data_IF_379960932508
#
_entry.id   IF_379960932508
#
_cell.length_a   1.000
_cell.length_b   1.000
_cell.length_c   1.000
_cell.angle_alpha   90.00
_cell.angle_beta   90.00
_cell.angle_gamma   90.00
#
_symmetry.space_group_name_H-M   'P 1'
#
loop_
_entity.id
_entity.type
_entity.pdbx_description
1 polymer ?
#
# COMPACT_ATOMS: atom_id res chain seq x y z
N UNK A 1 -49.44 -26.93 -68.37
CA UNK A 1 -50.49 -26.40 -67.83
C UNK A 1 -50.20 -25.69 -66.79
N UNK A 2 -50.20 -24.07 -66.79
CA UNK A 2 -50.08 -23.28 -65.62
C UNK A 2 -48.54 -23.13 -65.03
N UNK A 3 -47.56 -22.53 -64.50
CA UNK A 3 -48.17 -20.97 -64.82
C UNK A 3 -46.45 -20.13 -64.41
N UNK A 4 -45.47 -19.23 -64.87
CA UNK A 4 -44.39 -18.69 -64.57
C UNK A 4 -44.89 -17.84 -62.91
N UNK A 5 -43.87 -17.81 -62.64
CA UNK A 5 -42.70 -17.12 -62.89
C UNK A 5 -41.20 -16.87 -61.88
N UNK A 6 -40.35 -16.52 -62.66
CA UNK A 6 -38.63 -16.33 -62.36
C UNK A 6 -38.65 -14.53 -61.68
N UNK A 7 -38.17 -14.25 -60.87
CA UNK A 7 -36.69 -13.21 -61.09
C UNK A 7 -35.38 -14.08 -60.66
N UNK A 8 -34.52 -14.64 -60.82
CA UNK A 8 -32.86 -14.30 -60.75
C UNK A 8 -32.64 -12.92 -60.19
N UNK A 9 -31.64 -12.55 -59.40
CA UNK A 9 -30.41 -11.63 -59.83
C UNK A 9 -29.32 -12.05 -58.53
N UNK A 10 -28.75 -12.65 -59.59
CA UNK A 10 -27.04 -12.10 -59.04
C UNK A 10 -26.12 -12.75 -57.63
N UNK A 11 -25.49 -13.60 -57.83
CA UNK A 11 -24.26 -13.95 -57.62
C UNK A 11 -22.80 -12.39 -57.89
N UNK A 12 -22.73 -12.45 -56.18
CA UNK A 12 -21.03 -12.46 -56.39
C UNK A 12 -20.75 -11.69 -54.75
N UNK A 13 -19.45 -12.09 -54.31
CA UNK A 13 -19.33 -11.48 -52.64
C UNK A 13 -18.49 -10.64 -53.10
N UNK A 14 -18.69 -9.91 -51.50
CA UNK A 14 -17.35 -9.13 -50.89
C UNK A 14 -17.94 -7.87 -49.69
N UNK A 15 -18.32 -8.52 -48.63
CA UNK A 15 -17.28 -7.65 -47.44
C UNK A 15 -17.59 -8.30 -46.17
N UNK A 16 -16.91 -8.92 -45.25
CA UNK A 16 -16.85 -8.70 -44.25
C UNK A 16 -17.04 -7.60 -43.36
N UNK A 17 -18.23 -7.28 -42.49
CA UNK A 17 -18.21 -6.01 -41.84
C UNK A 17 -18.18 -6.82 -40.11
N UNK A 18 -17.13 -7.61 -39.93
CA UNK A 18 -17.16 -7.63 -38.45
C UNK A 18 -17.01 -6.91 -37.45
N UNK A 19 -18.03 -5.80 -37.06
CA UNK A 19 -18.38 -5.02 -36.36
C UNK A 19 -17.84 -5.71 -35.05
N UNK A 20 -16.86 -5.06 -34.54
CA UNK A 20 -15.94 -5.33 -32.89
C UNK A 20 -16.81 -4.26 -32.46
N UNK A 21 -17.86 -5.08 -31.63
CA UNK A 21 -18.45 -4.42 -30.52
C UNK A 21 -17.39 -4.22 -29.89
N UNK A 22 -16.15 -3.22 -29.62
CA UNK A 22 -15.82 -3.17 -28.59
C UNK A 22 -16.55 -2.62 -27.47
N UNK A 23 -16.90 -3.45 -26.47
CA UNK A 23 -17.86 -3.13 -24.53
C UNK A 23 -16.80 -2.35 -24.42
N UNK A 24 -16.81 -1.01 -24.27
CA UNK A 24 -15.48 -0.46 -23.51
C UNK A 24 -16.37 -0.99 -22.15
N UNK A 25 -16.10 -1.21 -21.27
CA UNK A 25 -15.69 -1.63 -20.02
C UNK A 25 -15.84 -0.41 -19.15
N UNK A 26 -16.86 0.71 -18.71
CA UNK A 26 -16.66 1.63 -18.20
C UNK A 26 -16.50 1.15 -16.75
N UNK A 27 -14.74 1.36 -16.85
CA UNK A 27 -14.58 1.00 -15.08
C UNK A 27 -15.09 1.88 -14.62
N UNK A 28 -15.96 2.12 -13.68
CA UNK A 28 -16.84 2.73 -13.25
C UNK A 28 -15.48 2.64 -12.02
N UNK A 29 -14.88 4.04 -12.04
CA UNK A 29 -14.31 3.84 -10.66
C UNK A 29 -15.09 4.27 -9.48
N UNK A 30 -15.22 2.73 -8.77
CA UNK A 30 -16.00 2.71 -7.27
C UNK A 30 -15.25 3.55 -6.18
N UNK A 31 -15.67 5.01 -5.90
CA UNK A 31 -15.06 5.91 -4.86
C UNK A 31 -15.72 5.29 -3.59
N UNK A 32 -14.62 4.94 -2.83
CA UNK A 32 -14.94 4.72 -1.28
C UNK A 32 -14.54 5.59 -0.33
N UNK A 33 -15.48 5.71 0.58
CA UNK A 33 -15.62 7.17 1.90
C UNK A 33 -14.34 6.34 2.76
N UNK A 34 -13.47 6.70 3.15
CA UNK A 34 -12.23 6.36 4.10
C UNK A 34 -12.22 7.06 5.03
N UNK A 35 -12.91 7.48 6.45
CA UNK A 35 -13.26 8.35 7.38
C UNK A 35 -11.64 7.56 8.43
N UNK A 36 -10.84 8.82 8.48
CA UNK A 36 -9.51 8.96 8.95
C UNK A 36 -9.62 8.52 10.21
N UNK A 37 -9.47 7.90 11.36
CA UNK A 37 -9.19 8.37 12.99
C UNK A 37 -8.23 9.39 12.96
N UNK A 38 -8.21 10.98 13.33
CA UNK A 38 -7.62 12.29 13.53
C UNK A 38 -7.66 12.42 14.97
N UNK A 39 -6.49 12.39 15.34
CA UNK A 39 -5.02 13.09 15.00
C UNK A 39 -4.28 11.41 14.86
N UNK A 40 -3.06 11.13 13.92
CA UNK A 40 -2.45 10.03 14.35
C UNK A 40 -1.93 10.22 16.12
N UNK A 41 -2.16 8.79 16.06
CA UNK A 41 -1.66 8.59 17.62
C UNK A 41 -0.03 7.89 17.16
N UNK A 42 0.72 8.48 18.62
CA UNK A 42 1.67 7.62 18.95
C UNK A 42 2.17 6.94 19.94
N UNK A 43 2.07 5.88 19.58
CA UNK A 43 2.15 4.46 20.57
C UNK A 43 3.80 4.45 20.79
N UNK A 44 3.62 4.36 22.45
CA UNK A 44 5.34 4.29 23.06
C UNK A 44 5.18 2.89 22.85
N UNK A 45 6.38 2.10 23.61
CA UNK A 45 7.28 0.74 24.38
C UNK A 45 6.02 0.89 25.46
N UNK A 46 5.14 -0.23 25.94
CA UNK A 46 4.74 -0.22 27.42
C UNK A 46 5.51 -0.24 28.63
N UNK A 47 6.56 -0.63 28.58
CA UNK A 47 7.73 -0.67 29.37
C UNK A 47 8.89 0.04 28.98
N UNK A 48 9.67 1.00 30.02
CA UNK A 48 10.85 1.76 29.74
C UNK A 48 11.80 0.35 28.87
N UNK A 49 12.34 1.27 27.78
CA UNK A 49 13.21 0.15 26.69
C UNK A 49 15.08 0.87 27.22
N UNK A 50 15.72 0.39 26.76
CA UNK A 50 17.19 0.55 26.53
C UNK A 50 16.88 1.61 26.08
N UNK A 51 17.74 2.77 26.98
CA UNK A 51 18.59 4.10 26.44
C UNK A 51 20.01 4.20 26.21
N UNK A 52 20.00 4.98 25.11
CA UNK A 52 21.29 5.44 23.94
C UNK A 52 20.80 5.53 22.39
N UNK A 53 22.28 5.29 22.14
CA UNK A 53 22.41 5.59 20.66
C UNK A 53 22.96 4.19 19.73
N UNK A 54 22.07 4.02 18.94
CA UNK A 54 22.55 2.70 18.60
C UNK A 54 23.04 3.57 16.67
N UNK A 55 24.49 3.12 16.61
CA UNK A 55 24.99 3.44 15.55
C UNK A 55 24.63 2.20 14.18
N UNK A 56 24.68 2.68 12.94
CA UNK A 56 23.91 2.14 11.81
C UNK A 56 25.40 1.31 11.23
N UNK A 57 25.17 0.22 10.32
CA UNK A 57 26.32 -0.66 9.75
C UNK A 57 26.18 0.07 8.64
N UNK A 58 27.29 0.17 7.56
CA UNK A 58 27.23 0.35 5.98
C UNK A 58 25.80 -0.01 5.37
N UNK A 59 25.57 -1.14 5.36
CA UNK A 59 24.26 -2.20 5.37
C UNK A 59 23.20 -1.39 5.78
N UNK A 60 22.51 -0.91 6.59
CA UNK A 60 21.46 -0.33 7.27
C UNK A 60 21.46 1.49 6.76
N UNK A 61 23.01 1.42 6.63
CA UNK A 61 23.13 3.12 5.65
C UNK A 61 22.59 2.96 4.55
N UNK A 62 22.61 1.71 3.84
CA UNK A 62 22.48 1.40 1.98
C UNK A 62 20.76 1.88 1.89
N UNK A 63 19.94 1.27 3.03
CA UNK A 63 18.65 1.09 3.26
C UNK A 63 17.93 1.76 3.93
N UNK A 64 18.67 3.25 4.48
CA UNK A 64 18.07 3.95 5.27
C UNK A 64 16.62 4.58 4.42
N UNK A 65 16.73 4.86 2.91
CA UNK A 65 15.99 5.75 2.81
C UNK A 65 15.00 5.00 1.06
N UNK A 66 15.12 3.66 1.69
CA UNK A 66 14.37 2.44 0.65
C UNK A 66 12.70 2.35 1.97
N UNK A 67 11.71 3.03 1.12
CA UNK A 67 10.71 2.72 1.39
C UNK A 67 10.27 1.41 1.57
N UNK A 68 9.57 1.08 2.77
CA UNK A 68 9.29 0.24 2.82
C UNK A 68 7.76 -0.30 3.22
N UNK A 69 6.70 -0.94 2.36
CA UNK A 69 5.31 -0.83 2.84
C UNK A 69 4.62 -2.59 2.37
N UNK A 70 4.13 -2.88 3.22
CA UNK A 70 3.81 -3.98 3.30
C UNK A 70 1.68 -3.92 3.62
N UNK A 71 1.39 -5.03 2.87
CA UNK A 71 0.09 -4.76 3.27
C UNK A 71 -0.58 -6.56 3.86
N UNK A 72 -1.27 -6.40 5.04
CA UNK A 72 -2.02 -7.80 5.66
C UNK A 72 -3.68 -7.40 5.58
N UNK A 73 -4.44 -8.83 5.20
CA UNK A 73 -5.74 -8.59 4.96
C UNK A 73 -5.71 -9.47 5.62
N UNK A 74 -6.84 -9.26 6.75
CA UNK A 74 -7.39 -10.36 7.61
C UNK A 74 -9.27 -10.38 7.07
N UNK A 75 -9.75 -11.64 6.55
CA UNK A 75 -10.84 -11.99 6.48
C UNK A 75 -11.55 -12.21 7.72
N UNK A 76 -10.85 -12.09 9.05
CA UNK A 76 -11.54 -13.19 10.23
C UNK A 76 -12.24 -11.53 11.25
N UNK A 77 -12.75 -11.17 11.40
CA UNK A 77 -12.81 -9.67 12.50
C UNK A 77 -12.29 -10.06 13.72
N UNK A 78 -11.70 -9.15 14.60
CA UNK A 78 -11.63 -9.56 15.77
C UNK A 78 -11.89 -7.85 16.45
N UNK A 79 -12.02 -8.39 18.12
CA UNK A 79 -13.22 -6.91 18.80
C UNK A 79 -12.19 -6.22 18.58
N UNK A 80 -12.63 -4.63 18.79
CA UNK A 80 -11.59 -3.83 18.62
C UNK A 80 -10.51 -3.31 17.68
N UNK A 81 -10.24 -3.86 16.70
CA UNK A 81 -9.00 -4.27 15.96
C UNK A 81 -8.01 -3.12 16.16
N UNK A 82 -8.60 -1.81 15.90
CA UNK A 82 -7.54 -0.77 16.32
C UNK A 82 -6.88 -0.39 17.81
N UNK A 83 -7.68 -1.19 18.46
CA UNK A 83 -7.39 -1.00 19.82
C UNK A 83 -6.35 -2.04 20.14
N UNK A 84 -6.44 -3.39 19.57
CA UNK A 84 -5.99 -4.94 19.89
C UNK A 84 -4.68 -4.46 19.15
N UNK A 85 -4.48 -3.85 18.28
CA UNK A 85 -3.44 -3.76 17.52
C UNK A 85 -2.25 -2.61 17.70
N UNK A 86 -3.16 -2.22 18.09
CA UNK A 86 -2.29 -0.48 18.97
C UNK A 86 -1.03 -1.33 20.62
N UNK A 87 -2.49 -2.02 21.05
CA UNK A 87 -2.17 -2.70 22.37
C UNK A 87 -0.76 -3.26 21.82
N UNK A 88 -1.16 -4.53 21.30
CA UNK A 88 -0.10 -5.29 20.55
C UNK A 88 1.34 -4.67 20.49
N UNK A 89 1.26 -3.78 19.52
CA UNK A 89 2.22 -3.00 19.22
C UNK A 89 3.15 -2.56 20.43
N UNK A 90 2.68 -1.82 20.97
CA UNK A 90 3.21 -1.28 22.23
C UNK A 90 3.83 -2.61 23.27
N UNK A 91 3.44 -3.93 23.44
CA UNK A 91 3.75 -4.49 23.64
C UNK A 91 5.28 -5.34 23.21
N UNK A 92 4.95 -5.23 21.63
CA UNK A 92 6.62 -5.71 20.56
C UNK A 92 7.45 -4.41 20.82
N UNK A 93 6.99 -3.42 20.98
CA UNK A 93 8.20 -2.32 21.10
C UNK A 93 9.04 -2.53 22.32
N UNK A 94 8.42 -3.13 22.94
CA UNK A 94 9.49 -3.47 24.16
C UNK A 94 10.67 -4.11 23.61
N UNK A 95 10.77 -4.45 22.80
CA UNK A 95 11.45 -5.75 22.32
C UNK A 95 12.17 -5.19 20.67
N UNK A 96 11.47 -4.58 20.33
CA UNK A 96 11.87 -3.98 18.95
C UNK A 96 11.65 -2.35 19.08
N UNK A 97 12.11 -1.76 20.28
CA UNK A 97 12.55 -0.65 20.63
C UNK A 97 13.22 0.55 19.70
N UNK A 98 14.63 0.10 18.70
CA UNK A 98 14.72 0.90 18.03
C UNK A 98 13.95 1.50 16.40
N UNK A 99 12.81 0.33 16.49
CA UNK A 99 11.43 0.88 15.68
C UNK A 99 10.71 1.90 16.05
N UNK A 100 10.88 2.61 17.80
CA UNK A 100 10.08 3.65 18.10
C UNK A 100 11.14 4.69 18.49
N UNK A 101 12.15 4.62 17.75
CA UNK A 101 13.24 5.63 17.40
C UNK A 101 13.19 6.95 17.21
N UNK A 102 14.24 7.61 16.64
CA UNK A 102 13.89 8.85 15.75
C UNK A 102 15.83 8.35 15.10
N UNK A 103 15.98 8.86 13.69
CA UNK A 103 16.75 8.72 13.30
C UNK A 103 17.63 10.37 13.44
N UNK A 104 18.73 10.58 13.73
CA UNK A 104 19.33 11.36 14.64
C UNK A 104 20.99 11.94 13.74
N UNK A 105 21.41 12.80 13.06
CA UNK A 105 22.76 13.21 12.77
C UNK A 105 23.70 13.42 13.57
N UNK A 106 24.54 12.94 13.85
CA UNK A 106 25.87 13.48 14.56
C UNK A 106 27.50 13.94 13.66
N UNK A 107 28.00 14.11 14.53
CA UNK A 107 29.65 14.34 14.10
C UNK A 107 30.49 13.46 14.05
N UNK A 108 31.02 12.80 13.71
CA UNK A 108 32.23 11.96 13.49
C UNK A 108 33.63 12.90 13.07
N UNK A 109 34.37 13.34 13.68
CA UNK A 109 35.91 14.10 13.59
C UNK A 109 35.62 14.94 13.34
N UNK A 110 36.67 15.42 12.14
CA UNK A 110 36.74 16.80 11.43
C UNK A 110 35.73 16.67 10.54
N UNK A 111 34.90 17.42 10.40
CA UNK A 111 34.12 17.72 9.73
C UNK A 111 32.55 16.47 8.81
N UNK A 112 33.08 15.47 9.67
CA UNK A 112 32.24 14.26 8.87
C UNK A 112 30.85 13.94 9.87
N UNK A 113 30.02 14.17 8.79
CA UNK A 113 28.41 13.84 10.32
C UNK A 113 28.04 12.22 9.73
N UNK A 114 27.68 11.65 10.01
CA UNK A 114 26.65 10.16 10.50
C UNK A 114 25.57 10.19 11.39
N UNK A 115 25.01 8.82 10.39
CA UNK A 115 23.90 8.88 11.10
C UNK A 115 23.42 7.69 11.61
N UNK A 116 22.85 7.80 13.12
CA UNK A 116 22.51 7.19 14.03
C UNK A 116 21.43 7.03 14.57
N UNK A 117 20.60 5.94 15.04
CA UNK A 117 19.22 5.59 15.88
C UNK A 117 19.43 6.39 17.60
N UNK A 118 18.80 7.63 17.55
CA UNK A 118 18.59 8.05 19.00
C UNK A 118 17.40 6.98 19.50
N UNK A 119 17.30 6.15 20.35
CA UNK A 119 16.13 5.53 21.41
C UNK A 119 15.65 6.37 22.29
N UNK A 120 14.91 7.30 21.47
CA UNK A 120 14.21 8.02 22.91
C UNK A 120 12.81 7.27 23.60
N UNK A 121 12.90 6.07 22.93
CA UNK A 121 10.88 5.48 23.53
C UNK A 121 9.93 6.69 23.36
N UNK A 122 9.64 7.64 22.52
CA UNK A 122 8.35 8.70 22.44
C UNK A 122 7.70 7.27 21.50
N UNK A 123 7.62 6.39 20.83
CA UNK A 123 6.90 5.97 19.95
C UNK A 123 6.57 6.17 18.59
N UNK A 124 5.93 5.44 17.96
CA UNK A 124 5.63 5.57 16.54
C UNK A 124 3.97 5.86 15.88
N UNK A 125 4.15 6.43 15.33
CA UNK A 125 2.78 6.71 14.41
C UNK A 125 2.15 5.83 13.82
N UNK A 126 0.60 5.73 14.43
CA UNK A 126 -0.43 4.93 14.50
C UNK A 126 -1.90 5.61 14.03
N UNK A 127 -2.17 5.30 12.82
CA UNK A 127 -3.75 5.55 12.23
C UNK A 127 -4.43 4.21 11.88
N UNK A 128 -5.79 4.52 12.42
CA UNK A 128 -6.38 3.85 12.31
C UNK A 128 -7.58 4.42 11.21
N UNK A 129 -8.18 4.09 10.16
CA UNK A 129 -9.36 4.08 9.76
C UNK A 129 -10.24 2.99 9.09
N UNK A 130 -11.52 3.90 9.28
CA UNK A 130 -12.97 2.70 8.80
C UNK A 130 -13.28 3.18 7.49
N UNK A 131 -13.46 2.02 6.73
CA UNK A 131 -13.83 2.17 5.19
C UNK A 131 -15.78 1.89 5.13
N UNK A 132 -16.37 2.33 4.66
CA UNK A 132 -17.57 2.19 4.30
C UNK A 132 -18.04 1.63 3.28
N UNK A 133 -16.85 0.18 3.40
CA UNK A 133 -17.39 -0.73 2.10
C UNK A 133 -16.40 -2.04 2.44
N UNK A 134 -17.02 -3.21 1.92
CA UNK A 134 -16.21 -4.60 2.21
C UNK A 134 -15.31 -5.08 1.68
N UNK A 135 -14.25 -6.17 1.70
CA UNK A 135 -13.34 -6.27 0.84
C UNK A 135 -13.19 -7.15 -0.09
N UNK A 136 -14.29 -7.65 -0.60
CA UNK A 136 -14.84 -8.11 -1.43
C UNK A 136 -15.55 -7.12 -2.68
N UNK A 137 -15.87 -5.89 -2.27
CA UNK A 137 -15.99 -4.83 -3.15
C UNK A 137 -14.68 -4.20 -3.61
N UNK A 138 -13.51 -4.49 -3.05
CA UNK A 138 -12.60 -3.68 -3.07
C UNK A 138 -11.79 -4.68 -3.74
N UNK A 139 -12.15 -5.79 -4.20
CA UNK A 139 -11.72 -6.55 -4.67
C UNK A 139 -9.74 -7.24 -5.14
N UNK A 140 -9.84 -6.60 -4.01
CA UNK A 140 -8.24 -7.74 -3.33
C UNK A 140 -7.84 -8.55 -3.33
N UNK A 141 -8.90 -9.70 -3.27
CA UNK A 141 -8.71 -10.68 -3.46
C UNK A 141 -8.62 -11.55 -4.62
N UNK A 142 -8.88 -10.80 -5.94
CA UNK A 142 -9.20 -11.48 -7.24
C UNK A 142 -7.51 -11.05 -8.19
N UNK A 143 -6.67 -10.49 -8.22
CA UNK A 143 -5.77 -10.51 -8.39
C UNK A 143 -4.61 -9.54 -7.29
N UNK A 144 -3.34 -9.68 -7.06
CA UNK A 144 -2.35 -8.77 -6.49
C UNK A 144 -1.90 -7.57 -8.02
N UNK A 145 -2.46 -6.93 -7.25
CA UNK A 145 -2.17 -5.60 -8.39
C UNK A 145 -0.46 -5.42 -7.72
N UNK A 146 0.12 -5.50 -9.07
CA UNK A 146 1.59 -5.24 -9.14
C UNK A 146 1.49 -3.92 -8.71
N UNK A 147 1.98 -3.12 -7.09
CA UNK A 147 1.92 -1.47 -7.13
C UNK A 147 2.97 -1.51 -8.63
N UNK A 148 2.82 -0.18 -9.29
CA UNK A 148 3.99 -0.05 -10.61
C UNK A 148 4.87 0.83 -9.27
N UNK A 149 6.18 0.07 -9.41
CA UNK A 149 7.38 0.98 -9.19
C UNK A 149 7.47 1.93 -9.69
N UNK A 150 7.07 3.07 -9.42
CA UNK A 150 7.00 4.51 -10.46
C UNK A 150 8.94 4.96 -9.82
N UNK A 151 9.76 4.44 -9.78
CA UNK A 151 11.07 5.10 -9.97
C UNK A 151 10.98 6.49 -11.06
N UNK A 152 10.52 7.35 -9.65
CA UNK A 152 11.39 9.01 -9.69
C UNK A 152 12.34 8.61 -10.43
N UNK A 153 13.11 8.62 -11.45
CA UNK A 153 14.47 8.78 -11.92
C UNK A 153 14.69 10.63 -11.80
N UNK A 154 14.80 11.28 -10.86
CA UNK A 154 15.54 12.47 -11.09
C UNK A 154 16.38 12.41 -11.88
N UNK A 155 16.72 13.08 -12.99
CA UNK A 155 17.76 13.36 -14.01
C UNK A 155 18.61 14.40 -13.48
N UNK A 156 19.92 14.30 -12.97
CA UNK A 156 21.15 15.19 -12.97
C UNK A 156 22.06 14.98 -14.10
#
# INVERSE_FOLDING_TARGET
MQTLADPSLDQCPLQREVTNKVKIVQMSIMSFVVTKSSPPMLVAPSKLTPAGDIQLTPTDKSRLLVPFTSFHIFECPIHEPANTIRHSLSQALVHYYPIASRLAVGAIGDNNKDVYVLCTGQGMAFVSTAASCTLQELRFLHTPRAIPWHYHKKDL
#
